data_IF_123722926760
#
_entry.id   IF_123722926760
#
_cell.length_a   1.000
_cell.length_b   1.000
_cell.length_c   1.000
_cell.angle_alpha   90.00
_cell.angle_beta   90.00
_cell.angle_gamma   90.00
#
_symmetry.space_group_name_H-M   'P 1'
#
loop_
_entity.id
_entity.type
_entity.pdbx_description
1 polymer ?
#
# COMPACT_ATOMS: atom_id res chain seq x y z
N UNK A 1 -6.75 -44.08 -46.54
CA UNK A 1 -7.27 -42.58 -45.85
C UNK A 1 -8.36 -42.44 -47.04
N UNK A 2 -9.78 -42.21 -46.03
CA UNK A 2 -10.96 -42.00 -46.35
C UNK A 2 -11.79 -40.85 -46.03
N UNK A 3 -12.01 -39.78 -46.80
CA UNK A 3 -12.68 -38.72 -46.18
C UNK A 3 -14.08 -38.74 -46.96
N UNK A 4 -14.59 -38.13 -46.06
CA UNK A 4 -16.39 -38.35 -46.32
C UNK A 4 -16.39 -36.72 -46.24
N UNK A 5 -17.25 -36.11 -47.53
CA UNK A 5 -17.73 -34.92 -47.92
C UNK A 5 -18.80 -34.52 -47.74
N UNK A 6 -19.34 -33.55 -46.87
CA UNK A 6 -20.33 -32.73 -47.33
C UNK A 6 -20.53 -31.77 -47.78
N UNK A 7 -21.20 -31.31 -48.66
CA UNK A 7 -21.16 -30.04 -49.78
C UNK A 7 -22.39 -29.11 -49.30
N UNK A 8 -21.92 -28.05 -49.44
CA UNK A 8 -22.61 -26.68 -48.88
C UNK A 8 -23.17 -25.94 -49.79
N UNK A 9 -22.47 -26.33 -51.08
CA UNK A 9 -22.63 -25.49 -52.48
C UNK A 9 -23.11 -26.96 -53.25
N UNK A 10 -24.35 -25.93 -54.65
CA UNK A 10 -25.23 -26.81 -55.13
C UNK A 10 -24.38 -26.34 -56.89
N UNK A 11 -22.97 -26.15 -56.97
CA UNK A 11 -22.40 -25.50 -58.39
C UNK A 11 -21.62 -26.51 -58.29
N UNK A 12 -21.83 -27.25 -59.73
CA UNK A 12 -21.28 -28.79 -60.06
C UNK A 12 -20.01 -28.36 -60.33
N UNK A 13 -18.99 -26.61 -60.70
CA UNK A 13 -17.75 -26.66 -60.71
C UNK A 13 -17.15 -26.55 -59.30
N UNK A 14 -17.72 -26.02 -58.43
CA UNK A 14 -17.20 -25.86 -56.78
C UNK A 14 -16.98 -27.63 -56.25
N UNK A 15 -18.33 -28.22 -56.71
CA UNK A 15 -18.36 -29.60 -56.22
C UNK A 15 -16.89 -30.27 -56.65
N UNK A 16 -17.03 -30.49 -58.14
CA UNK A 16 -16.21 -31.27 -58.87
C UNK A 16 -14.64 -30.87 -58.33
N UNK A 17 -14.37 -28.94 -57.88
CA UNK A 17 -13.03 -28.74 -57.58
C UNK A 17 -12.49 -28.95 -56.04
N UNK A 18 -13.37 -29.23 -55.26
CA UNK A 18 -13.93 -29.85 -54.03
C UNK A 18 -13.76 -31.51 -53.70
N UNK A 19 -14.25 -31.78 -54.24
CA UNK A 19 -14.05 -33.62 -55.05
C UNK A 19 -12.55 -33.81 -54.84
N UNK A 20 -11.96 -33.10 -56.45
CA UNK A 20 -10.11 -33.25 -56.86
C UNK A 20 -9.76 -32.68 -55.71
N UNK A 21 -10.12 -31.54 -54.53
CA UNK A 21 -8.99 -31.72 -53.81
C UNK A 21 -9.12 -32.42 -52.87
N UNK A 22 -9.90 -33.34 -52.24
CA UNK A 22 -9.84 -34.50 -51.24
C UNK A 22 -9.51 -35.45 -52.09
N UNK A 23 -9.27 -35.82 -53.31
CA UNK A 23 -8.60 -37.18 -53.76
C UNK A 23 -8.10 -37.41 -53.57
N UNK A 24 -7.73 -39.19 -53.15
CA UNK A 24 -6.28 -39.93 -53.07
C UNK A 24 -6.48 -41.20 -53.27
N UNK A 25 -5.50 -41.39 -53.83
CA UNK A 25 -5.29 -42.68 -54.48
C UNK A 25 -5.13 -44.19 -53.12
N UNK A 26 -4.61 -45.05 -53.30
CA UNK A 26 -5.17 -46.15 -52.82
C UNK A 26 -4.27 -46.20 -51.60
N UNK A 27 -2.70 -45.45 -51.43
CA UNK A 27 -2.15 -45.47 -50.57
C UNK A 27 -2.77 -44.26 -49.16
N UNK A 28 -3.16 -43.44 -50.16
CA UNK A 28 -3.36 -42.32 -48.95
C UNK A 28 -2.73 -40.95 -49.16
N UNK A 29 -2.22 -40.81 -50.95
CA UNK A 29 -1.34 -39.68 -51.76
C UNK A 29 -2.33 -38.98 -52.25
N UNK A 30 -2.95 -37.53 -52.12
CA UNK A 30 -3.53 -36.62 -52.85
C UNK A 30 -2.75 -36.89 -54.21
N UNK A 31 -4.06 -37.42 -54.99
CA UNK A 31 -3.73 -36.72 -56.88
C UNK A 31 -3.30 -35.82 -57.36
N UNK A 32 -3.66 -34.44 -56.81
CA UNK A 32 -3.37 -33.46 -57.04
C UNK A 32 -3.06 -32.73 -56.51
N UNK A 33 -2.05 -31.68 -56.70
CA UNK A 33 -1.36 -30.84 -55.91
C UNK A 33 -2.07 -29.61 -55.94
N UNK A 34 -2.06 -28.45 -54.48
CA UNK A 34 -3.20 -27.59 -54.27
C UNK A 34 -2.73 -26.91 -55.24
N UNK A 35 -1.74 -26.25 -55.94
CA UNK A 35 -1.07 -25.11 -56.84
C UNK A 35 -1.40 -25.84 -58.08
N UNK A 36 -1.71 -27.01 -58.62
CA UNK A 36 -2.37 -27.26 -59.78
C UNK A 36 -4.27 -27.14 -59.73
N UNK A 37 -4.55 -27.17 -58.15
CA UNK A 37 -6.26 -26.59 -58.45
C UNK A 37 -6.32 -25.62 -58.78
N UNK A 38 -5.63 -24.04 -58.08
CA UNK A 38 -5.93 -22.87 -57.72
C UNK A 38 -6.37 -22.19 -59.12
N UNK A 39 -5.81 -22.77 -60.32
CA UNK A 39 -5.77 -21.86 -61.53
C UNK A 39 -7.30 -22.60 -62.42
N UNK A 40 -8.39 -23.10 -61.48
CA UNK A 40 -9.04 -23.83 -62.33
C UNK A 40 -10.58 -22.81 -61.78
N UNK A 41 -11.12 -22.49 -61.04
CA UNK A 41 -12.01 -21.30 -60.68
C UNK A 41 -11.63 -19.61 -60.14
N UNK A 42 -12.22 -18.35 -60.81
CA UNK A 42 -11.53 -17.58 -60.54
C UNK A 42 -11.88 -17.18 -59.23
N UNK A 43 -11.25 -17.08 -57.96
CA UNK A 43 -11.55 -16.42 -56.90
C UNK A 43 -11.15 -15.00 -56.17
N UNK A 44 -11.89 -14.45 -55.91
CA UNK A 44 -11.55 -12.84 -55.36
C UNK A 44 -10.28 -12.99 -55.14
N UNK A 45 -9.94 -11.64 -54.96
CA UNK A 45 -8.40 -11.07 -54.60
C UNK A 45 -8.04 -11.18 -52.99
N UNK A 46 -7.53 -12.10 -52.76
CA UNK A 46 -6.64 -12.66 -50.91
C UNK A 46 -7.28 -13.73 -50.49
N UNK A 47 -8.10 -14.41 -51.23
CA UNK A 47 -8.55 -15.21 -51.08
C UNK A 47 -7.83 -16.61 -51.25
N UNK A 48 -7.38 -17.82 -50.55
CA UNK A 48 -6.88 -19.09 -50.69
C UNK A 48 -7.57 -20.15 -51.14
N UNK A 49 -7.03 -21.04 -52.11
CA UNK A 49 -7.82 -21.55 -52.11
C UNK A 49 -8.45 -22.75 -51.13
N UNK A 50 -7.89 -23.04 -49.97
CA UNK A 50 -8.00 -23.48 -48.71
C UNK A 50 -9.77 -22.82 -48.07
N UNK A 51 -9.29 -21.31 -47.97
CA UNK A 51 -10.41 -20.85 -47.67
C UNK A 51 -11.78 -21.11 -48.43
N UNK A 52 -11.52 -20.92 -49.55
CA UNK A 52 -12.77 -21.25 -50.29
C UNK A 52 -13.64 -22.57 -50.30
N UNK A 53 -12.72 -23.34 -50.09
CA UNK A 53 -13.13 -25.01 -49.87
C UNK A 53 -14.11 -25.03 -48.33
N UNK A 54 -13.08 -25.00 -47.34
CA UNK A 54 -13.79 -24.87 -46.43
C UNK A 54 -15.08 -23.68 -46.17
N UNK A 55 -15.56 -23.25 -46.99
CA UNK A 55 -16.51 -22.00 -46.65
C UNK A 55 -17.93 -22.89 -47.87
N UNK A 56 -17.47 -23.93 -48.38
CA UNK A 56 -18.46 -24.18 -49.57
C UNK A 56 -18.55 -26.03 -48.82
N UNK A 57 -17.71 -26.65 -48.30
CA UNK A 57 -17.74 -27.84 -47.70
C UNK A 57 -17.08 -28.11 -46.56
N UNK A 58 -18.43 -29.40 -45.55
CA UNK A 58 -17.67 -29.67 -44.16
C UNK A 58 -16.56 -31.03 -44.85
N UNK A 59 -15.70 -31.34 -44.54
CA UNK A 59 -14.91 -32.36 -44.79
C UNK A 59 -14.35 -33.27 -43.54
N UNK A 60 -14.67 -34.75 -43.33
CA UNK A 60 -14.61 -35.28 -42.07
C UNK A 60 -12.96 -36.62 -42.57
N UNK A 61 -12.58 -37.04 -41.79
CA UNK A 61 -11.52 -37.98 -42.12
C UNK A 61 -12.00 -39.12 -40.91
N UNK A 62 -12.09 -40.68 -41.90
CA UNK A 62 -13.09 -41.62 -41.17
C UNK A 62 -11.79 -42.38 -40.44
N UNK A 63 -10.97 -41.94 -40.24
CA UNK A 63 -9.36 -42.35 -39.75
C UNK A 63 -9.41 -41.87 -38.57
N UNK A 64 -10.15 -40.80 -38.28
CA UNK A 64 -10.47 -39.90 -37.18
C UNK A 64 -11.74 -39.67 -36.18
N UNK A 65 -11.88 -40.07 -35.28
CA UNK A 65 -12.72 -40.44 -34.23
C UNK A 65 -12.60 -38.98 -33.14
N UNK A 66 -13.76 -38.11 -32.37
CA UNK A 66 -13.86 -38.06 -31.40
C UNK A 66 -13.76 -38.85 -30.27
N UNK A 67 -12.55 -38.82 -29.13
CA UNK A 67 -12.77 -39.45 -28.38
C UNK A 67 -13.20 -39.27 -27.01
N UNK A 68 -14.47 -38.30 -27.22
CA UNK A 68 -15.84 -38.32 -26.19
C UNK A 68 -16.86 -39.13 -26.46
N UNK A 69 -17.26 -38.71 -28.03
CA UNK A 69 -18.29 -38.97 -28.44
C UNK A 69 -18.70 -40.28 -29.79
N UNK A 70 -17.15 -40.90 -30.35
CA UNK A 70 -16.82 -41.49 -31.42
C UNK A 70 -17.17 -40.92 -32.66
N UNK A 71 -18.01 -39.76 -32.85
CA UNK A 71 -18.08 -39.14 -34.11
C UNK A 71 -17.40 -39.18 -34.90
N UNK A 72 -17.24 -38.59 -36.35
CA UNK A 72 -16.00 -38.02 -37.04
C UNK A 72 -15.84 -36.51 -37.00
N UNK A 73 -14.46 -36.44 -37.26
CA UNK A 73 -13.75 -34.93 -36.41
C UNK A 73 -13.94 -34.22 -38.39
N UNK A 74 -14.27 -32.77 -38.03
CA UNK A 74 -13.77 -32.00 -39.40
C UNK A 74 -12.87 -31.75 -39.27
N UNK A 75 -12.28 -32.15 -40.62
CA UNK A 75 -10.80 -31.34 -41.24
C UNK A 75 -10.92 -29.90 -42.31
N UNK A 76 -10.09 -29.63 -41.38
CA UNK A 76 -9.89 -28.11 -42.37
C UNK A 76 -9.01 -27.70 -43.46
N UNK A 77 -7.93 -28.58 -43.39
CA UNK A 77 -7.41 -29.08 -44.69
C UNK A 77 -6.59 -29.88 -44.35
N UNK A 78 -5.80 -30.47 -45.58
CA UNK A 78 -4.66 -32.23 -45.71
C UNK A 78 -4.03 -32.32 -45.11
N UNK A 79 -3.32 -31.61 -44.43
CA UNK A 79 -3.03 -31.73 -43.57
C UNK A 79 -3.18 -32.45 -41.94
N UNK A 80 -4.22 -32.12 -41.80
CA UNK A 80 -4.91 -32.34 -40.56
C UNK A 80 -5.72 -33.70 -40.99
N UNK A 81 -5.64 -34.54 -42.10
CA UNK A 81 -6.42 -35.90 -42.27
C UNK A 81 -4.67 -36.97 -41.84
N UNK A 82 -5.16 -38.19 -41.53
CA UNK A 82 -4.62 -39.23 -41.17
C UNK A 82 -4.62 -40.58 -41.96
N UNK A 83 -3.19 -41.02 -42.11
CA UNK A 83 -3.15 -42.19 -43.08
C UNK A 83 -3.77 -43.14 -42.91
N UNK A 84 -3.08 -43.84 -41.20
CA UNK A 84 -3.91 -44.96 -40.56
C UNK A 84 -4.54 -44.28 -39.60
N UNK A 85 -5.95 -45.22 -39.06
CA UNK A 85 -6.96 -45.34 -38.19
C UNK A 85 -6.25 -44.40 -36.34
N UNK A 86 -6.20 -43.40 -35.88
CA UNK A 86 -5.73 -43.32 -34.64
C UNK A 86 -6.76 -42.74 -34.12
N UNK A 87 -6.84 -42.44 -32.54
CA UNK A 87 -7.61 -42.01 -32.15
C UNK A 87 -6.84 -40.15 -32.09
N UNK A 88 -8.40 -39.52 -32.27
CA UNK A 88 -7.48 -37.69 -32.50
C UNK A 88 -7.50 -37.13 -31.00
N UNK A 89 -6.22 -36.05 -30.80
CA UNK A 89 -6.27 -35.60 -29.92
C UNK A 89 -6.90 -34.52 -29.30
N UNK A 90 -7.94 -34.06 -30.35
CA UNK A 90 -8.89 -32.76 -29.99
C UNK A 90 -10.28 -33.27 -30.84
N UNK A 91 -11.08 -32.64 -29.81
CA UNK A 91 -12.37 -32.61 -29.62
C UNK A 91 -13.09 -32.64 -30.99
N UNK A 92 -14.64 -33.51 -31.42
CA UNK A 92 -15.18 -32.39 -32.31
C UNK A 92 -15.78 -30.98 -31.44
N UNK A 93 -16.31 -30.14 -32.86
CA UNK A 93 -16.72 -29.04 -32.45
C UNK A 93 -18.32 -28.82 -31.51
N UNK A 94 -18.58 -29.96 -31.63
CA UNK A 94 -19.51 -30.18 -30.51
C UNK A 94 -19.50 -30.36 -29.37
N UNK A 95 -18.62 -31.55 -28.97
CA UNK A 95 -17.97 -32.14 -27.69
C UNK A 95 -16.86 -30.25 -27.52
N UNK A 96 -16.50 -30.30 -27.85
CA UNK A 96 -15.47 -28.92 -27.97
C UNK A 96 -15.90 -28.08 -26.97
N UNK A 97 -17.46 -27.62 -27.47
CA UNK A 97 -18.18 -26.40 -27.33
C UNK A 97 -18.63 -26.90 -25.95
N UNK A 98 -19.50 -28.03 -26.36
CA UNK A 98 -19.82 -28.92 -24.26
C UNK A 98 -18.82 -28.13 -23.54
N UNK A 99 -17.67 -28.49 -23.68
CA UNK A 99 -16.76 -28.68 -22.52
C UNK A 99 -16.77 -26.79 -21.92
N UNK A 100 -16.50 -26.45 -23.81
CA UNK A 100 -16.28 -24.63 -23.63
C UNK A 100 -17.34 -24.09 -22.02
N UNK A 101 -19.02 -24.47 -22.77
CA UNK A 101 -19.91 -24.34 -21.56
C UNK A 101 -19.72 -24.37 -20.86
N UNK A 102 -19.76 -25.63 -20.36
CA UNK A 102 -19.26 -26.29 -19.34
C UNK A 102 -18.44 -25.62 -18.52
N UNK A 103 -17.33 -24.95 -18.69
CA UNK A 103 -16.33 -24.38 -18.61
C UNK A 103 -16.78 -23.07 -17.83
N UNK A 104 -17.61 -22.65 -18.79
CA UNK A 104 -18.09 -21.05 -19.23
C UNK A 104 -19.00 -20.83 -17.39
N UNK A 105 -19.86 -22.26 -17.54
CA UNK A 105 -20.92 -22.16 -16.62
C UNK A 105 -20.28 -22.31 -14.97
N UNK A 106 -19.20 -23.38 -14.94
CA UNK A 106 -17.96 -23.26 -14.12
C UNK A 106 -17.50 -22.07 -13.31
N UNK A 107 -17.23 -20.94 -14.62
CA UNK A 107 -16.55 -20.20 -13.74
C UNK A 107 -17.70 -18.98 -13.54
N UNK A 108 -18.42 -19.03 -14.29
CA UNK A 108 -19.77 -18.21 -13.92
C UNK A 108 -20.42 -18.43 -12.29
N UNK A 109 -20.55 -19.87 -11.91
CA UNK A 109 -20.86 -20.53 -11.21
C UNK A 109 -20.12 -20.30 -9.66
N UNK A 110 -18.57 -20.24 -10.02
CA UNK A 110 -17.53 -19.62 -9.23
C UNK A 110 -17.61 -17.60 -8.80
N UNK A 111 -17.78 -17.36 -9.79
CA UNK A 111 -17.95 -15.97 -9.69
C UNK A 111 -19.00 -15.44 -8.69
N UNK A 112 -20.55 -15.64 -8.90
CA UNK A 112 -21.78 -15.56 -8.18
C UNK A 112 -21.48 -16.08 -7.02
N UNK A 113 -20.66 -17.20 -6.30
CA UNK A 113 -20.18 -18.16 -5.27
C UNK A 113 -19.31 -16.64 -4.70
N UNK A 114 -18.23 -16.13 -5.41
CA UNK A 114 -17.37 -15.17 -4.69
C UNK A 114 -18.72 -13.61 -4.19
N UNK A 115 -19.27 -13.69 -4.81
CA UNK A 115 -19.81 -12.49 -4.90
C UNK A 115 -21.04 -12.36 -4.09
N UNK A 116 -21.06 -14.09 -3.65
CA UNK A 116 -22.03 -14.60 -2.34
C UNK A 116 -21.81 -14.03 -0.95
N UNK A 117 -20.28 -14.62 -0.95
CA UNK A 117 -19.65 -15.01 0.35
C UNK A 117 -19.22 -13.57 0.28
N UNK A 118 -18.69 -12.53 -0.31
CA UNK A 118 -18.26 -10.77 -0.31
C UNK A 118 -19.48 -10.38 0.56
N UNK A 119 -20.34 -10.47 -0.25
CA UNK A 119 -21.91 -10.00 0.22
C UNK A 119 -22.10 -10.23 1.44
N UNK A 120 -22.24 -11.85 2.10
CA UNK A 120 -22.15 -11.82 3.36
C UNK A 120 -21.29 -11.24 4.49
N UNK A 121 -20.00 -11.48 3.85
CA UNK A 121 -19.24 -10.75 4.96
C UNK A 121 -19.41 -9.27 4.68
N UNK A 122 -19.47 -8.42 4.20
CA UNK A 122 -20.25 -6.94 3.92
C UNK A 122 -21.35 -7.25 4.95
N UNK A 123 -21.97 -8.08 4.60
CA UNK A 123 -23.29 -7.95 6.08
C UNK A 123 -23.09 -7.66 7.39
N UNK A 124 -21.89 -9.30 7.35
CA UNK A 124 -21.24 -8.99 8.54
C UNK A 124 -20.43 -7.92 9.31
N UNK A 125 -20.13 -7.18 8.41
CA UNK A 125 -19.36 -6.45 9.31
C UNK A 125 -20.15 -4.78 9.18
N UNK A 126 -21.36 -4.78 8.80
CA UNK A 126 -22.43 -3.63 8.64
C UNK A 126 -23.01 -3.89 9.85
N UNK A 127 -22.67 -5.21 11.01
CA UNK A 127 -23.70 -4.73 12.26
C UNK A 127 -22.45 -4.53 13.14
N UNK A 128 -21.28 -4.46 12.90
CA UNK A 128 -19.81 -4.19 13.66
C UNK A 128 -19.99 -2.69 14.04
N UNK A 129 -20.00 -2.60 15.13
CA UNK A 129 -20.16 -0.85 15.53
C UNK A 129 -19.13 -0.74 16.77
N UNK A 130 -18.59 0.47 16.25
CA UNK A 130 -17.79 1.12 17.45
C UNK A 130 -17.88 2.21 18.21
N UNK A 131 -17.52 1.94 19.98
CA UNK A 131 -17.62 2.89 20.62
C UNK A 131 -16.32 4.16 20.30
N UNK A 132 -16.77 4.84 19.89
CA UNK A 132 -15.86 6.19 19.56
C UNK A 132 -15.38 7.25 21.14
N UNK A 133 -16.10 6.94 21.99
CA UNK A 133 -15.36 7.30 23.42
C UNK A 133 -14.30 6.80 24.10
N UNK A 134 -14.78 5.02 23.99
CA UNK A 134 -13.90 4.20 24.20
C UNK A 134 -12.26 3.97 23.80
N UNK A 135 -11.93 4.33 22.38
CA UNK A 135 -10.80 4.07 21.75
C UNK A 135 -9.40 4.98 22.55
N UNK A 136 -8.76 4.19 22.09
CA UNK A 136 -6.71 4.38 22.58
C UNK A 136 -7.08 5.84 22.24
N UNK A 137 -6.15 7.17 23.03
CA UNK A 137 -5.46 7.96 22.44
C UNK A 137 -4.90 7.77 21.04
N UNK A 138 -4.13 6.68 20.91
CA UNK A 138 -3.32 6.58 19.87
C UNK A 138 -4.27 6.70 18.77
N UNK A 139 -4.80 5.31 19.01
CA UNK A 139 -5.51 5.12 17.54
C UNK A 139 -6.80 6.78 17.21
N UNK A 140 -6.85 7.93 18.07
CA UNK A 140 -7.87 8.67 18.11
C UNK A 140 -7.05 9.86 17.22
N UNK A 141 -5.68 9.69 17.70
CA UNK A 141 -4.54 10.84 16.58
C UNK A 141 -4.59 10.37 15.41
N UNK A 142 -4.46 8.52 15.33
CA UNK A 142 -4.25 8.38 13.74
C UNK A 142 -5.92 8.47 12.97
N UNK A 143 -6.70 8.58 13.43
CA UNK A 143 -8.12 8.75 12.74
C UNK A 143 -7.99 9.87 12.64
N UNK A 144 -8.13 11.22 13.19
CA UNK A 144 -7.61 12.45 12.99
C UNK A 144 -6.69 12.81 11.56
N UNK A 145 -5.38 11.80 12.13
CA UNK A 145 -4.40 12.05 11.32
C UNK A 145 -4.75 11.77 9.91
N UNK A 146 -5.52 10.79 9.64
CA UNK A 146 -5.91 9.75 8.67
C UNK A 146 -6.92 10.85 7.70
N UNK A 147 -8.05 11.23 8.65
CA UNK A 147 -9.09 11.95 8.05
C UNK A 147 -8.70 13.22 7.59
N UNK A 148 -7.31 13.94 7.67
CA UNK A 148 -6.91 14.95 7.46
C UNK A 148 -6.06 14.90 6.33
N UNK A 149 -5.56 13.74 5.66
CA UNK A 149 -5.12 13.31 4.73
C UNK A 149 -5.58 12.74 3.75
N UNK A 150 -7.08 12.33 3.76
CA UNK A 150 -7.36 11.55 2.65
C UNK A 150 -9.34 12.23 2.69
N UNK A 151 -9.64 13.54 3.51
CA UNK A 151 -10.79 14.22 3.66
C UNK A 151 -10.84 14.36 1.93
N UNK A 152 -12.48 14.55 1.82
CA UNK A 152 -13.30 13.76 2.17
C UNK A 152 -13.35 12.15 2.75
N UNK A 153 -12.80 11.65 1.84
CA UNK A 153 -13.21 10.21 1.80
C UNK A 153 -13.46 8.84 3.09
N UNK A 154 -12.31 9.57 3.98
CA UNK A 154 -13.17 9.05 5.11
C UNK A 154 -14.40 8.94 5.74
N UNK A 155 -14.73 10.02 5.86
CA UNK A 155 -16.38 10.06 5.95
C UNK A 155 -17.42 9.78 4.87
N UNK A 156 -16.97 9.99 4.13
CA UNK A 156 -18.01 10.40 2.77
C UNK A 156 -17.98 9.26 1.88
N UNK A 157 -16.90 8.38 2.20
CA UNK A 157 -15.83 7.51 0.63
C UNK A 157 -15.81 6.31 1.11
N UNK A 158 -14.76 5.42 0.27
CA UNK A 158 -14.35 4.43 0.21
C UNK A 158 -12.32 4.46 -0.02
N UNK A 159 -11.75 4.12 0.81
CA UNK A 159 -10.17 4.54 0.56
C UNK A 159 -9.46 3.41 0.51
N UNK A 160 -8.00 3.72 -0.02
CA UNK A 160 -7.38 2.17 -0.57
C UNK A 160 -5.85 2.45 0.12
N UNK A 161 -5.25 1.70 0.87
CA UNK A 161 -4.01 2.18 1.14
C UNK A 161 -2.95 3.33 0.79
N UNK A 162 -2.97 3.41 -0.83
CA UNK A 162 -2.56 4.26 -2.25
C UNK A 162 -3.07 5.73 -2.08
N UNK A 163 -4.65 5.70 -1.57
CA UNK A 163 -5.12 7.23 -1.10
C UNK A 163 -4.06 7.60 -0.03
N UNK A 164 -3.61 6.84 0.94
CA UNK A 164 -3.15 7.28 2.62
C UNK A 164 -1.67 7.62 2.44
N UNK A 165 -1.22 7.99 1.30
CA UNK A 165 0.39 8.28 0.82
C UNK A 165 0.87 9.59 1.54
N UNK A 166 -0.09 10.44 1.90
CA UNK A 166 0.02 11.74 3.11
C UNK A 166 0.32 11.37 4.31
N UNK A 167 -0.08 10.25 4.99
CA UNK A 167 -0.04 9.93 6.38
C UNK A 167 1.19 9.66 7.10
N UNK A 168 2.12 9.56 6.21
CA UNK A 168 3.29 8.92 7.21
C UNK A 168 4.46 9.05 6.01
N UNK A 169 5.73 9.30 6.09
CA UNK A 169 7.17 9.11 5.36
C UNK A 169 6.56 7.65 4.80
N UNK A 170 6.93 6.96 5.29
CA UNK A 170 7.05 5.40 5.28
C UNK A 170 6.29 4.79 6.57
N UNK A 171 6.11 3.23 5.89
CA UNK A 171 5.34 2.33 6.67
C UNK A 171 3.60 2.57 6.89
N UNK A 172 2.73 3.30 6.13
CA UNK A 172 1.35 3.54 5.62
C UNK A 172 0.56 2.50 6.09
N UNK A 173 0.87 1.35 5.19
CA UNK A 173 0.30 0.01 5.74
C UNK A 173 0.26 -0.57 7.07
N UNK A 174 1.33 -0.43 7.58
CA UNK A 174 1.40 -0.89 8.99
C UNK A 174 0.06 0.25 9.64
N UNK A 175 -0.08 1.31 9.59
CA UNK A 175 -0.54 2.24 10.67
C UNK A 175 -2.48 2.13 10.41
N UNK A 176 -2.72 1.95 8.64
CA UNK A 176 -3.55 1.36 8.85
C UNK A 176 -4.04 -0.04 8.79
N UNK A 177 -3.34 -1.03 9.01
CA UNK A 177 -3.09 -2.53 9.57
C UNK A 177 -3.80 -1.97 11.53
N UNK A 178 -2.68 -0.85 12.09
CA UNK A 178 -3.44 -1.05 13.21
C UNK A 178 -4.95 -0.47 13.59
N UNK A 179 -5.27 0.40 12.58
CA UNK A 179 -6.99 0.44 12.45
C UNK A 179 -7.76 -0.58 12.47
N UNK A 180 -7.38 -1.16 11.23
CA UNK A 180 -8.08 -2.31 11.11
C UNK A 180 -7.84 -3.72 12.21
N UNK A 181 -6.81 -3.63 12.88
CA UNK A 181 -7.10 -5.03 13.65
C UNK A 181 -7.91 -4.12 15.00
N UNK A 182 -7.72 -3.30 15.43
CA UNK A 182 -8.83 -2.41 16.06
C UNK A 182 -9.93 -2.71 15.65
N UNK A 183 -10.38 -2.55 14.64
CA UNK A 183 -11.68 -2.59 13.98
C UNK A 183 -12.67 -1.37 13.51
N UNK A 184 -11.62 -0.53 13.74
CA UNK A 184 -11.86 1.41 13.40
C UNK A 184 -12.02 1.61 11.91
N UNK A 185 -11.39 0.51 11.01
CA UNK A 185 -11.38 0.66 9.68
C UNK A 185 -12.33 -0.86 9.29
N UNK A 186 -13.08 -1.03 8.33
CA UNK A 186 -13.85 -1.56 7.64
C UNK A 186 -13.55 -1.88 6.12
N UNK A 187 -13.29 -3.25 5.75
CA UNK A 187 -12.94 -3.75 4.33
C UNK A 187 -14.50 -3.85 4.16
N UNK A 188 -14.55 -2.95 2.65
CA UNK A 188 -15.30 -2.55 1.93
C UNK A 188 -15.38 -3.40 0.46
N UNK A 189 -15.70 -4.80 0.51
CA UNK A 189 -15.67 -5.30 -1.16
C UNK A 189 -16.93 -4.77 -1.92
N UNK A 190 -17.32 -4.02 -1.48
CA UNK A 190 -18.70 -3.91 -2.45
C UNK A 190 -18.36 -2.52 -3.14
N UNK A 191 -17.43 -1.80 -2.64
CA UNK A 191 -16.30 -0.69 -3.57
C UNK A 191 -15.22 -0.53 -4.35
N UNK A 192 -15.01 -2.36 -3.64
CA UNK A 192 -13.50 -2.68 -4.70
C UNK A 192 -13.92 -2.74 -5.98
N UNK A 193 -13.00 -3.20 -7.46
CA UNK A 193 -12.72 -3.04 -8.36
C UNK A 193 -12.92 -4.69 -8.59
N UNK A 194 -13.52 -5.12 -9.86
CA UNK A 194 -13.07 -6.62 -10.52
C UNK A 194 -11.94 -6.94 -10.58
N UNK A 195 -11.22 -7.83 -9.39
CA UNK A 195 -10.34 -9.32 -9.75
C UNK A 195 -9.41 -8.69 -8.27
N UNK A 196 -10.01 -8.03 -7.53
CA UNK A 196 -9.50 -7.31 -5.92
C UNK A 196 -9.86 -8.71 -4.96
N UNK A 197 -11.29 -9.22 -5.27
CA UNK A 197 -11.26 -10.50 -4.32
C UNK A 197 -10.96 -11.84 -5.83
N UNK A 198 -10.22 -12.93 -5.20
CA UNK A 198 -10.04 -13.84 -6.06
C UNK A 198 -10.01 -14.78 -5.34
N UNK A 199 -10.55 -16.33 -5.83
CA UNK A 199 -10.25 -17.56 -5.86
C UNK A 199 -8.68 -18.07 -5.92
N UNK A 200 -7.99 -18.81 -4.70
CA UNK A 200 -6.78 -19.37 -4.89
C UNK A 200 -6.88 -20.68 -4.22
N UNK A 201 -7.42 -21.58 -5.03
CA UNK A 201 -7.86 -22.91 -4.22
C UNK A 201 -8.80 -22.96 -3.96
N UNK A 202 -9.44 -23.04 -2.75
CA UNK A 202 -10.63 -23.18 -2.08
C UNK A 202 -10.70 -21.64 -0.76
N UNK A 203 -9.53 -21.12 -1.19
CA UNK A 203 -9.77 -19.67 -0.08
C UNK A 203 -10.44 -18.43 -0.98
N UNK A 204 -10.57 -17.49 -0.52
CA UNK A 204 -10.49 -16.22 -1.10
C UNK A 204 -9.58 -15.39 -1.05
N UNK A 205 -8.69 -14.74 -1.75
CA UNK A 205 -7.60 -13.79 -1.67
C UNK A 205 -7.83 -12.57 -2.23
N UNK A 206 -6.69 -12.11 -1.77
CA UNK A 206 -7.37 -9.96 -2.08
C UNK A 206 -5.77 -9.55 -2.78
N UNK A 207 -6.01 -8.63 -3.58
CA UNK A 207 -4.74 -7.79 -3.99
C UNK A 207 -4.87 -6.52 -2.85
N UNK A 208 -4.20 -6.45 -1.96
CA UNK A 208 -3.85 -6.05 -0.65
C UNK A 208 -4.36 -4.31 -1.47
N UNK A 209 -3.23 -3.59 -2.05
CA UNK A 209 -3.02 -2.58 -2.49
C UNK A 209 -4.75 -2.02 -3.15
N UNK A 210 -5.71 -2.87 -4.17
CA UNK A 210 -6.62 -2.99 -3.94
C UNK A 210 -8.43 -2.97 -3.43
N UNK A 211 -7.81 -3.34 -1.89
CA UNK A 211 -8.69 -3.28 -0.97
C UNK A 211 -9.13 -2.07 -0.76
N UNK A 212 -10.89 -2.02 -0.67
CA UNK A 212 -11.14 -0.63 0.02
C UNK A 212 -11.50 -0.56 1.04
N UNK A 213 -11.60 0.01 1.80
CA UNK A 213 -11.93 0.52 3.49
C UNK A 213 -12.69 1.71 3.34
N UNK A 214 -13.56 1.66 4.67
CA UNK A 214 -14.52 2.39 4.96
C UNK A 214 -14.06 2.74 6.83
N UNK A 215 -14.52 3.90 7.34
CA UNK A 215 -14.66 3.97 8.69
C UNK A 215 -15.77 3.07 9.27
N UNK A 216 -15.64 2.28 10.48
CA UNK A 216 -16.44 1.46 11.16
C UNK A 216 -18.12 2.07 11.10
N UNK A 217 -18.98 1.88 11.36
CA UNK A 217 -19.99 2.64 11.82
C UNK A 217 -19.61 2.99 13.68
N UNK A 218 -20.66 4.09 14.02
CA UNK A 218 -20.80 4.69 15.29
C UNK A 218 -21.27 3.92 16.00
N UNK A 219 -21.05 3.27 17.48
CA UNK A 219 -22.07 2.65 18.17
C UNK A 219 -23.56 3.58 18.81
N UNK A 220 -23.42 4.82 18.29
CA UNK A 220 -24.25 6.07 18.86
C UNK A 220 -25.06 6.33 17.55
N UNK A 221 -24.57 5.93 16.07
CA UNK A 221 -25.09 5.96 14.84
C UNK A 221 -24.31 7.47 14.69
N UNK A 222 -23.75 8.25 14.81
CA UNK A 222 -23.40 9.40 14.77
C UNK A 222 -22.82 9.34 13.38
N UNK A 223 -22.65 10.49 12.41
CA UNK A 223 -22.03 10.52 11.44
C UNK A 223 -20.42 10.42 11.35
N UNK A 224 -19.81 10.40 10.44
CA UNK A 224 -18.67 10.30 10.37
C UNK A 224 -18.25 11.50 11.00
N UNK A 225 -18.55 12.31 10.25
CA UNK A 225 -17.89 13.82 10.05
C UNK A 225 -18.64 14.64 12.16
N UNK A 226 -19.11 13.75 12.84
CA UNK A 226 -19.62 13.95 14.08
C UNK A 226 -18.82 13.15 14.83
N UNK A 227 -18.29 12.03 14.70
CA UNK A 227 -17.35 11.34 14.72
C UNK A 227 -16.03 12.03 15.15
N UNK A 228 -15.73 12.13 13.92
CA UNK A 228 -14.15 12.86 13.83
C UNK A 228 -14.26 14.06 14.80
N UNK A 229 -14.87 15.39 14.50
CA UNK A 229 -15.28 16.43 15.69
C UNK A 229 -15.66 16.14 16.98
N UNK A 230 -16.09 14.93 17.42
CA UNK A 230 -15.73 14.51 19.12
C UNK A 230 -14.84 13.99 19.14
N UNK A 231 -13.82 13.76 18.52
CA UNK A 231 -12.37 12.86 18.53
C UNK A 231 -11.53 14.04 18.64
N UNK A 232 -11.91 15.49 18.22
CA UNK A 232 -10.36 16.35 17.95
C UNK A 232 -10.44 16.98 19.14
N UNK A 233 -11.92 17.27 19.96
CA UNK A 233 -12.46 17.96 21.27
C UNK A 233 -11.79 17.31 22.34
N UNK A 234 -11.60 15.73 22.45
CA UNK A 234 -11.08 14.91 23.56
C UNK A 234 -10.16 15.01 24.57
N UNK A 235 -10.40 14.97 25.43
CA UNK A 235 -8.96 14.81 26.76
C UNK A 235 -8.33 13.72 26.47
N UNK A 236 -6.88 13.76 26.34
CA UNK A 236 -5.94 12.76 26.41
C UNK A 236 -5.89 12.24 27.98
N UNK A 237 -5.74 10.78 27.58
CA UNK A 237 -5.33 9.91 29.06
C UNK A 237 -4.61 8.83 29.09
N UNK A 238 -3.80 8.16 27.75
CA UNK A 238 -2.92 7.47 27.66
C UNK A 238 -1.92 8.03 27.27
N UNK A 239 -0.64 8.43 27.55
CA UNK A 239 0.54 9.06 27.99
C UNK A 239 1.39 7.44 26.86
N UNK A 240 1.25 6.42 27.51
CA UNK A 240 2.02 5.55 26.69
C UNK A 240 2.02 5.01 25.71
N UNK A 241 0.53 5.15 24.83
CA UNK A 241 -0.23 5.22 23.92
C UNK A 241 0.10 6.17 22.71
N UNK A 242 -0.23 7.75 23.19
CA UNK A 242 0.94 8.42 22.50
C UNK A 242 1.84 8.06 22.33
N UNK A 243 2.88 8.57 23.55
CA UNK A 243 4.32 8.14 23.13
C UNK A 243 4.81 7.03 22.14
N UNK A 244 4.24 5.63 22.42
CA UNK A 244 4.83 4.87 21.11
C UNK A 244 3.97 4.95 19.79
N UNK A 245 3.13 5.94 19.43
CA UNK A 245 2.85 6.28 18.31
C UNK A 245 3.46 7.22 17.98
N UNK A 246 4.03 8.01 18.77
CA UNK A 246 5.05 9.39 18.18
C UNK A 246 6.31 8.64 17.89
N UNK A 247 6.99 7.91 18.51
CA UNK A 247 7.91 6.58 18.42
C UNK A 247 7.79 6.28 16.94
N UNK A 248 6.82 5.37 16.61
CA UNK A 248 6.09 4.99 15.24
C UNK A 248 6.82 5.69 14.10
N UNK A 249 5.75 6.65 14.52
CA UNK A 249 5.98 8.11 13.07
C UNK A 249 7.07 8.59 13.10
N UNK A 250 8.28 8.54 14.27
CA UNK A 250 9.18 9.15 14.38
C UNK A 250 10.38 8.19 13.10
N UNK A 251 10.24 6.92 13.60
CA UNK A 251 10.80 5.67 13.18
C UNK A 251 10.47 5.59 11.76
N UNK A 252 9.63 5.86 11.11
CA UNK A 252 8.95 5.56 9.77
C UNK A 252 9.64 7.01 9.39
N UNK A 253 9.73 7.94 9.92
CA UNK A 253 10.67 9.22 9.53
C UNK A 253 11.75 9.08 8.90
N UNK A 254 12.91 8.27 10.02
CA UNK A 254 14.09 8.50 9.93
C UNK A 254 14.13 7.39 8.89
N UNK A 255 13.51 5.90 8.81
CA UNK A 255 13.66 5.11 8.12
C UNK A 255 13.53 5.86 6.42
N UNK A 256 12.50 6.87 6.22
CA UNK A 256 12.45 7.36 4.91
C UNK A 256 13.80 8.11 4.74
N UNK A 257 14.37 8.83 5.37
CA UNK A 257 15.72 9.13 5.05
C UNK A 257 16.60 8.13 4.94
N UNK A 258 16.96 7.23 5.67
CA UNK A 258 17.45 6.38 5.51
C UNK A 258 17.60 5.49 3.83
N UNK A 259 16.10 5.39 3.78
CA UNK A 259 15.97 4.77 2.07
C UNK A 259 17.00 6.18 1.08
N UNK A 260 16.31 6.99 1.30
CA UNK A 260 16.75 7.95 0.67
C UNK A 260 18.25 8.55 0.53
N UNK A 261 18.64 8.24 2.11
CA UNK A 261 20.62 7.89 1.53
C UNK A 261 21.35 6.57 0.38
N UNK A 262 20.48 5.76 1.20
CA UNK A 262 21.08 4.21 0.39
C UNK A 262 20.40 4.08 -0.58
N UNK A 263 19.56 5.25 -1.27
CA UNK A 263 19.16 4.97 -2.77
C UNK A 263 20.62 6.21 -3.28
N UNK A 264 20.64 7.13 -2.76
CA UNK A 264 21.44 8.07 -3.24
C UNK A 264 23.25 7.09 -3.97
N UNK A 265 23.25 6.56 -2.99
CA UNK A 265 24.90 6.12 -2.75
C UNK A 265 24.50 4.08 -3.61
N UNK A 266 23.24 3.42 -3.97
CA UNK A 266 23.50 2.62 -4.57
C UNK A 266 23.11 1.60 -3.68
N UNK A 267 23.29 1.55 -2.49
CA UNK A 267 23.58 0.59 -1.04
C UNK A 267 21.81 -0.19 -1.50
N UNK A 268 21.80 -1.65 -1.53
CA UNK A 268 20.40 -2.24 -0.97
C UNK A 268 20.60 -3.10 -0.05
N UNK A 269 19.80 -2.67 1.05
CA UNK A 269 19.72 -3.39 2.61
C UNK A 269 18.52 -4.34 1.96
N UNK A 270 18.67 -5.59 3.16
CA UNK A 270 17.67 -6.90 3.04
C UNK A 270 16.75 -6.33 3.92
N UNK A 271 15.22 -6.67 3.95
CA UNK A 271 14.04 -6.81 4.85
C UNK A 271 14.62 -6.70 6.00
N UNK A 272 15.27 -7.45 6.76
CA UNK A 272 16.20 -8.20 7.86
C UNK A 272 16.93 -7.08 8.41
N UNK A 273 17.69 -6.47 7.26
CA UNK A 273 18.58 -5.56 8.09
C UNK A 273 17.85 -4.17 7.96
N UNK A 274 16.43 -3.90 7.47
CA UNK A 274 15.94 -2.76 7.63
C UNK A 274 15.07 -3.05 8.72
N UNK A 275 14.69 -4.24 9.25
CA UNK A 275 13.84 -3.96 10.13
C UNK A 275 15.02 -3.94 11.68
N UNK A 276 16.36 -4.83 11.53
CA UNK A 276 17.49 -4.57 12.46
C UNK A 276 17.68 -2.97 13.04
N UNK A 277 17.59 -2.00 11.62
CA UNK A 277 17.53 -0.79 11.44
C UNK A 277 16.38 0.02 12.16
N UNK A 278 15.26 -0.34 12.29
CA UNK A 278 13.85 0.09 12.40
C UNK A 278 14.00 0.12 13.96
N UNK A 279 14.08 -0.96 14.35
CA UNK A 279 13.97 -1.30 15.94
C UNK A 279 15.12 -0.85 16.49
N UNK A 280 16.68 -0.82 16.45
CA UNK A 280 17.70 -0.09 16.49
C UNK A 280 17.62 1.57 16.41
N UNK A 281 16.41 2.42 15.67
CA UNK A 281 15.98 3.64 15.56
C UNK A 281 15.32 4.14 16.19
N UNK A 282 14.20 3.09 16.59
CA UNK A 282 12.97 3.58 17.49
C UNK A 282 13.28 3.37 18.59
N UNK A 283 14.62 2.21 19.41
CA UNK A 283 14.68 2.48 20.67
C UNK A 283 15.53 3.95 20.69
N UNK A 284 16.58 4.33 20.35
CA UNK A 284 17.36 5.59 20.35
C UNK A 284 16.26 6.59 20.06
N UNK A 285 15.21 6.70 19.84
CA UNK A 285 14.10 7.91 19.34
C UNK A 285 13.83 8.11 21.25
N UNK A 286 13.76 7.20 21.95
CA UNK A 286 13.42 7.37 23.58
C UNK A 286 14.21 8.57 23.80
N UNK A 287 15.15 8.64 23.65
CA UNK A 287 16.37 9.88 24.19
C UNK A 287 16.56 10.66 23.21
N UNK A 288 16.70 10.50 22.19
CA UNK A 288 16.87 11.59 21.06
C UNK A 288 16.28 11.99 20.17
N UNK A 289 16.71 12.97 19.33
CA UNK A 289 15.42 13.30 17.88
C UNK A 289 16.01 12.72 17.04
N UNK A 290 14.81 13.30 16.02
CA UNK A 290 14.65 13.23 14.82
C UNK A 290 15.94 13.35 13.52
N UNK A 291 16.07 14.88 14.62
CA UNK A 291 17.24 15.47 13.45
C UNK A 291 18.80 14.97 13.71
N UNK A 292 18.69 14.54 14.78
CA UNK A 292 20.02 14.02 15.65
C UNK A 292 19.81 12.64 14.67
N UNK A 293 19.06 11.45 14.80
CA UNK A 293 18.92 10.24 14.19
C UNK A 293 19.04 10.61 12.68
N UNK A 294 18.86 11.37 11.81
CA UNK A 294 19.19 11.81 10.53
C UNK A 294 21.22 11.91 10.04
N UNK A 295 21.43 12.74 11.05
CA UNK A 295 22.94 12.98 11.39
C UNK A 295 23.44 11.55 11.56
N UNK A 296 23.30 10.98 12.24
CA UNK A 296 23.40 9.19 12.47
C UNK A 296 23.85 8.59 10.98
N UNK A 297 22.33 8.73 10.40
CA UNK A 297 21.87 7.69 9.59
C UNK A 297 22.92 8.02 8.22
N UNK A 298 22.92 9.88 7.96
CA UNK A 298 24.19 9.46 7.15
C UNK A 298 25.14 9.70 7.09
N UNK A 299 25.85 9.92 8.12
CA UNK A 299 27.13 9.46 8.56
C UNK A 299 27.55 7.96 8.18
N UNK A 300 26.65 6.97 8.93
CA UNK A 300 26.89 5.60 8.28
C UNK A 300 26.86 5.45 7.17
N UNK A 301 25.79 5.73 6.41
CA UNK A 301 26.14 5.46 5.07
C UNK A 301 26.83 5.89 4.04
N UNK A 302 27.19 7.51 4.17
CA UNK A 302 28.01 7.65 3.84
C UNK A 302 29.61 7.34 4.05
N UNK A 303 29.64 6.79 4.94
CA UNK A 303 31.27 5.85 5.53
C UNK A 303 31.10 4.54 4.98
N UNK A 304 29.62 3.55 4.50
CA UNK A 304 29.55 2.60 3.53
C UNK A 304 29.38 2.98 2.10
N UNK A 305 29.33 3.89 1.69
CA UNK A 305 29.76 4.48 0.31
C UNK A 305 31.13 4.80 -0.01
N UNK A 306 31.87 5.65 0.92
CA UNK A 306 33.28 5.38 1.31
C UNK A 306 34.67 4.19 1.23
N UNK A 307 33.57 3.10 2.40
CA UNK A 307 33.73 1.79 1.69
C UNK A 307 33.88 0.91 0.81
N UNK A 308 32.63 0.65 -0.10
CA UNK A 308 32.56 0.78 -1.10
C UNK A 308 33.46 0.40 -1.97
N UNK A 309 34.34 1.92 -2.24
CA UNK A 309 35.24 2.29 -3.03
C UNK A 309 36.83 1.29 -2.80
N UNK A 310 36.85 0.72 -1.68
CA UNK A 310 38.24 0.06 -0.93
C UNK A 310 38.12 -1.16 -1.99
N UNK A 311 39.30 -1.66 -2.00
CA UNK A 311 40.09 -3.23 -2.78
C UNK A 311 39.35 -4.17 -2.62
N UNK A 312 39.09 -4.55 -1.10
CA UNK A 312 38.42 -5.83 -0.59
C UNK A 312 36.84 -5.73 0.06
N UNK A 313 36.69 -4.29 -0.50
CA UNK A 313 34.81 -4.24 -0.37
C UNK A 313 34.16 -3.99 -1.62
N UNK A 314 33.27 -4.83 -1.82
CA UNK A 314 31.87 -3.96 -2.88
C UNK A 314 30.62 -3.61 -2.50
N UNK A 315 29.86 -3.01 -3.18
CA UNK A 315 28.66 -2.45 -2.80
C UNK A 315 27.91 -2.93 -1.85
N UNK A 316 27.45 -4.41 -1.87
CA UNK A 316 26.59 -4.94 -0.78
C UNK A 316 27.23 -5.38 -0.06
N UNK A 317 28.52 -5.66 0.24
CA UNK A 317 29.49 -5.98 1.57
C UNK A 317 29.91 -4.76 2.27
N UNK A 318 29.77 -3.59 1.61
CA UNK A 318 29.96 -2.17 2.32
C UNK A 318 28.15 -1.94 2.99
N UNK A 319 26.83 -2.58 2.13
CA UNK A 319 25.74 -1.79 2.63
C UNK A 319 25.72 -3.01 3.90
N UNK A 320 25.81 -4.25 3.92
CA UNK A 320 25.79 -4.83 5.08
C UNK A 320 26.10 -4.72 6.79
N UNK A 321 27.17 -3.47 6.52
CA UNK A 321 27.88 -3.23 7.71
C UNK A 321 27.12 -1.90 8.15
N UNK A 322 25.90 -1.14 7.92
CA UNK A 322 24.89 -0.09 7.92
C UNK A 322 24.59 -0.87 9.31
N UNK A 323 23.40 -1.88 9.21
CA UNK A 323 23.01 -1.76 10.80
C UNK A 323 23.82 -2.42 11.52
N UNK A 324 25.07 -2.53 11.94
CA UNK A 324 26.12 -2.91 13.06
C UNK A 324 26.54 -1.54 13.18
N UNK A 325 26.88 -0.55 12.28
CA UNK A 325 27.54 0.78 12.75
C UNK A 325 26.56 1.40 12.70
N UNK A 326 25.05 1.81 12.35
CA UNK A 326 23.93 2.73 13.28
C UNK A 326 24.36 2.16 14.96
N UNK A 327 23.91 0.98 15.05
CA UNK A 327 23.79 0.46 16.64
C UNK A 327 25.49 0.85 17.63
N UNK A 328 26.83 0.08 17.12
CA UNK A 328 27.86 0.88 17.50
C UNK A 328 27.79 2.23 17.58
N UNK A 329 28.18 3.27 16.52
CA UNK A 329 27.81 4.59 16.88
C UNK A 329 26.60 4.86 18.08
N UNK A 330 25.68 4.69 18.05
CA UNK A 330 24.46 5.02 19.17
C UNK A 330 24.82 4.46 20.43
N UNK A 331 25.77 3.30 20.40
CA UNK A 331 26.18 2.92 21.93
C UNK A 331 27.59 3.41 22.32
N UNK A 332 28.20 4.05 21.65
CA UNK A 332 29.30 4.37 21.64
C UNK A 332 28.86 6.00 21.74
N UNK A 333 27.79 6.92 21.32
CA UNK A 333 27.15 8.57 21.91
C UNK A 333 26.63 8.03 23.04
N UNK A 334 25.87 7.19 23.38
CA UNK A 334 25.32 7.08 24.95
C UNK A 334 26.55 6.57 25.79
N UNK A 335 27.40 6.15 25.54
CA UNK A 335 28.43 5.56 26.61
C UNK A 335 29.05 6.81 26.86
N UNK A 336 29.73 6.81 26.22
CA UNK A 336 30.65 8.92 25.80
C UNK A 336 30.22 9.82 26.24
N UNK A 337 28.72 10.18 26.26
CA UNK A 337 27.64 11.35 26.37
C UNK A 337 28.15 12.22 25.42
N UNK A 338 28.33 11.83 23.86
CA UNK A 338 28.57 12.70 22.56
C UNK A 338 27.54 13.47 22.89
N UNK A 339 27.78 14.74 22.51
CA UNK A 339 26.51 15.55 21.91
C UNK A 339 26.43 15.17 20.16
N UNK A 340 24.75 14.60 20.05
CA UNK A 340 24.75 14.66 17.95
C UNK A 340 24.19 15.88 18.02
N UNK A 341 25.15 16.34 16.19
CA UNK A 341 24.52 17.10 15.77
C UNK A 341 22.89 16.90 14.92
N UNK A 342 22.49 18.12 14.99
CA UNK A 342 20.60 17.98 14.42
C UNK A 342 20.73 18.15 12.91
N UNK A 343 20.38 17.85 11.85
CA UNK A 343 20.04 18.38 11.19
C UNK A 343 18.97 19.00 10.29
N UNK A 344 18.61 19.46 9.35
CA UNK A 344 17.27 19.85 9.26
C UNK A 344 16.64 19.11 8.13
N UNK A 345 14.93 19.17 8.04
CA UNK A 345 14.69 18.35 6.95
C UNK A 345 14.84 18.41 5.39
N UNK A 346 15.11 17.72 4.73
CA UNK A 346 15.65 17.96 3.33
C UNK A 346 14.24 17.79 2.63
N UNK A 347 13.98 18.97 1.68
CA UNK A 347 12.45 19.12 1.18
C UNK A 347 11.93 17.78 0.16
N UNK A 348 12.98 16.83 0.10
CA UNK A 348 12.40 15.29 -0.30
C UNK A 348 11.62 14.94 0.30
N UNK A 349 11.50 14.87 1.54
CA UNK A 349 11.36 14.30 2.83
C UNK A 349 10.26 15.05 3.42
N UNK A 350 9.09 15.55 2.95
CA UNK A 350 8.07 16.02 3.87
C UNK A 350 7.65 15.31 4.47
N UNK A 351 7.15 16.04 5.87
CA UNK A 351 6.23 15.46 7.06
C UNK A 351 4.58 14.87 6.78
N UNK A 352 4.33 13.83 7.40
CA UNK A 352 3.46 12.94 7.48
C UNK A 352 2.17 13.61 7.91
N UNK A 353 1.00 13.92 7.69
CA UNK A 353 -0.18 14.45 8.67
C UNK A 353 -0.22 13.89 9.48
N UNK A 354 0.38 12.39 10.47
CA UNK A 354 -0.13 12.37 11.75
C UNK A 354 1.26 13.10 12.40
N UNK A 355 2.69 13.02 11.55
CA UNK A 355 3.28 14.07 12.49
C UNK A 355 3.00 15.49 12.68
N UNK A 356 2.20 16.16 11.74
CA UNK A 356 1.78 17.50 12.02
C UNK A 356 0.79 17.38 13.04
N UNK A 357 -0.15 16.41 12.71
CA UNK A 357 -1.07 16.19 13.92
C UNK A 357 -0.38 15.92 15.20
N UNK A 358 0.78 15.01 15.41
CA UNK A 358 1.50 14.98 16.66
C UNK A 358 2.29 16.61 17.20
N UNK A 359 2.79 16.97 16.41
CA UNK A 359 3.01 18.39 16.29
C UNK A 359 2.35 20.05 16.69
N UNK A 360 1.35 19.46 16.06
CA UNK A 360 0.36 20.42 17.02
C UNK A 360 -0.25 20.15 18.41
N UNK A 361 -0.27 19.03 18.69
CA UNK A 361 -1.02 18.33 19.73
C UNK A 361 -0.23 18.50 20.86
N UNK A 362 1.25 18.14 20.68
CA UNK A 362 2.38 18.43 21.63
C UNK A 362 3.21 19.50 21.51
N UNK A 363 3.48 19.84 20.39
CA UNK A 363 4.03 21.34 20.34
C UNK A 363 5.57 20.72 19.84
N UNK A 364 6.01 20.16 19.71
CA UNK A 364 6.73 19.07 19.23
C UNK A 364 7.28 19.08 17.63
N UNK A 365 8.76 19.15 17.43
CA UNK A 365 8.81 18.97 15.98
C UNK A 365 10.73 17.95 16.08
N UNK A 366 11.20 17.91 14.50
CA UNK A 366 12.02 16.57 14.38
C UNK A 366 13.42 17.71 15.21
N UNK A 367 13.35 18.70 16.02
CA UNK A 367 14.35 18.70 17.18
C UNK A 367 14.12 18.64 18.81
N UNK A 368 12.80 17.79 18.50
CA UNK A 368 12.37 17.64 19.87
C UNK A 368 12.78 16.07 20.24
N UNK A 369 13.94 16.16 21.19
CA UNK A 369 13.84 14.97 21.71
C UNK A 369 12.99 14.05 22.23
N UNK A 370 13.20 12.46 21.80
CA UNK A 370 12.14 11.51 22.92
C UNK A 370 12.04 12.07 24.55
N UNK A 371 12.63 11.64 25.13
CA UNK A 371 12.99 12.60 26.84
C UNK A 371 11.71 13.86 26.91
N UNK A 372 11.76 14.80 25.99
CA UNK A 372 10.88 15.98 26.22
C UNK A 372 9.74 15.62 25.88
N UNK A 373 9.36 14.69 25.03
CA UNK A 373 8.45 14.17 24.16
C UNK A 373 7.51 13.50 25.30
N UNK A 374 8.25 12.06 25.92
CA UNK A 374 7.28 11.68 26.99
C UNK A 374 7.21 12.32 28.26
N UNK A 375 8.15 13.57 28.32
CA UNK A 375 7.71 14.42 28.80
C UNK A 375 6.29 15.68 29.38
N UNK A 376 6.42 16.10 27.72
CA UNK A 376 4.97 16.60 27.26
C UNK A 376 3.87 15.67 27.41
N UNK A 377 3.35 14.50 26.79
CA UNK A 377 2.70 13.67 26.77
C UNK A 377 2.27 13.09 27.93
N UNK A 378 3.29 13.06 29.41
CA UNK A 378 2.80 12.56 30.38
C UNK A 378 2.66 13.95 31.05
N UNK A 379 2.45 15.17 30.53
CA UNK A 379 1.55 16.27 31.35
C UNK A 379 0.63 16.34 30.63
N UNK A 380 0.34 16.67 29.68
CA UNK A 380 -0.80 16.08 28.17
C UNK A 380 -1.84 15.82 29.11
N UNK A 381 -1.79 14.67 29.63
CA UNK A 381 -2.61 13.37 30.25
C UNK A 381 -2.76 13.53 31.19
N UNK A 382 -2.51 14.70 32.03
CA UNK A 382 -2.48 14.75 33.80
C UNK A 382 -1.57 13.39 34.09
N UNK A 383 -0.76 12.80 33.61
CA UNK A 383 -0.11 11.56 34.48
C UNK A 383 1.59 12.64 35.24
N UNK A 384 1.94 13.73 34.84
CA UNK A 384 2.75 14.21 34.94
C UNK A 384 2.44 15.82 36.08
N UNK A 385 3.38 17.04 36.28
CA UNK A 385 3.52 17.66 36.68
C UNK A 385 4.21 18.35 35.56
N UNK A 386 4.13 19.56 35.52
CA UNK A 386 4.78 20.95 34.02
C UNK A 386 6.38 20.35 34.07
N UNK A 387 6.59 20.23 32.91
CA UNK A 387 7.78 19.93 32.60
C UNK A 387 8.55 20.94 32.98
N UNK A 388 10.18 20.63 33.52
CA UNK A 388 10.46 21.16 34.61
C UNK A 388 11.42 22.21 34.30
N UNK A 389 11.07 23.05 32.97
CA UNK A 389 11.76 24.37 32.81
C UNK A 389 10.59 25.01 33.52
N UNK A 390 9.74 25.15 34.23
CA UNK A 390 8.33 25.95 34.98
C UNK A 390 8.83 25.44 36.01
N UNK A 391 9.04 24.73 37.09
CA UNK A 391 8.79 24.40 38.10
C UNK A 391 9.53 25.34 39.51
N UNK A 392 11.07 25.88 39.00
CA UNK A 392 11.33 27.26 39.27
C UNK A 392 11.01 28.86 39.19
N UNK A 393 10.08 28.51 38.01
CA UNK A 393 9.22 29.98 37.53
C UNK A 393 7.81 29.72 37.48
N UNK A 394 7.64 28.93 37.97
CA UNK A 394 5.83 28.77 38.36
C UNK A 394 5.34 29.75 39.56
N UNK A 395 5.88 30.32 40.50
CA UNK A 395 6.20 30.56 41.62
C UNK A 395 6.00 32.52 40.97
N UNK A 396 7.26 32.59 40.32
CA UNK A 396 7.75 34.15 39.41
C UNK A 396 6.88 34.40 39.13
N UNK A 397 5.96 33.60 37.96
CA UNK A 397 5.36 33.44 36.95
C UNK A 397 3.78 33.74 37.83
N UNK A 398 3.51 33.03 38.50
CA UNK A 398 2.26 33.17 39.01
C UNK A 398 1.76 34.42 40.02
N UNK A 399 3.04 35.06 40.69
CA UNK A 399 3.30 36.19 41.50
C UNK A 399 3.30 37.42 40.58
N UNK A 400 3.69 37.08 39.14
CA UNK A 400 3.71 38.69 38.29
C UNK A 400 2.51 38.41 37.74
N UNK A 401 1.45 37.56 37.35
CA UNK A 401 0.36 37.33 36.38
C UNK A 401 -0.60 38.25 37.87
N UNK A 402 -0.48 37.69 39.15
CA UNK A 402 -1.51 38.42 40.10
C UNK A 402 -1.00 39.74 40.49
N UNK A 403 0.08 40.13 40.37
CA UNK A 403 0.58 41.70 39.96
C UNK A 403 0.19 42.55 39.37
N UNK A 404 -0.06 42.22 37.65
CA UNK A 404 -0.18 42.32 36.59
C UNK A 404 -1.68 42.58 36.87
N UNK A 405 -2.81 41.41 37.23
CA UNK A 405 -4.08 41.82 37.32
C UNK A 405 -4.69 42.36 38.15
N UNK A 406 -3.62 42.27 39.53
CA UNK A 406 -4.22 43.59 40.84
C UNK A 406 -3.98 44.99 40.11
N UNK A 407 -3.27 45.17 38.91
CA UNK A 407 -3.01 46.72 38.82
C UNK A 407 -3.33 47.02 37.18
N UNK A 408 -4.07 46.11 36.53
CA UNK A 408 -4.68 46.36 35.35
C UNK A 408 -3.93 46.20 34.20
N UNK A 409 -2.72 46.25 34.37
CA UNK A 409 -1.18 46.15 33.80
C UNK A 409 -0.66 44.96 32.86
N UNK A 410 -2.15 43.92 32.68
CA UNK A 410 -1.91 42.45 32.36
C UNK A 410 -1.16 43.07 30.57
N UNK A 411 -1.49 43.73 29.67
CA UNK A 411 -0.89 44.09 28.15
C UNK A 411 -0.33 44.56 28.06
N UNK A 412 0.31 45.48 29.31
CA UNK A 412 1.64 45.53 28.95
C UNK A 412 2.72 44.96 29.43
N UNK A 413 2.69 44.27 30.45
CA UNK A 413 3.53 42.94 30.83
C UNK A 413 3.55 42.04 29.65
N UNK A 414 2.49 41.70 29.04
CA UNK A 414 2.76 40.55 27.70
C UNK A 414 3.37 41.15 26.33
N UNK A 415 3.24 42.36 26.52
CA UNK A 415 4.14 43.24 25.16
C UNK A 415 5.32 43.61 25.62
N UNK A 416 6.06 43.81 27.19
CA UNK A 416 7.06 43.84 27.17
C UNK A 416 7.94 42.66 27.47
N UNK A 417 7.11 41.35 27.78
CA UNK A 417 7.58 39.71 28.27
C UNK A 417 8.26 39.66 26.63
N UNK A 418 7.34 39.75 24.96
CA UNK A 418 7.25 39.60 24.13
C UNK A 418 8.22 40.55 23.80
N UNK A 419 8.64 41.48 23.88
CA UNK A 419 9.98 42.14 23.53
C UNK A 419 11.28 42.07 23.76
N UNK A 420 11.45 41.41 25.69
CA UNK A 420 12.67 40.74 25.73
C UNK A 420 12.67 39.51 25.39
N UNK A 421 11.82 38.41 25.13
CA UNK A 421 11.71 37.27 24.17
C UNK A 421 12.70 37.61 22.54
N UNK A 422 12.19 38.49 22.33
CA UNK A 422 12.47 38.77 20.97
C UNK A 422 14.04 39.13 21.06
N UNK A 423 14.31 39.96 21.87
CA UNK A 423 15.92 40.76 22.00
C UNK A 423 16.82 39.61 22.49
N UNK A 424 16.15 38.47 22.85
CA UNK A 424 17.19 37.21 22.97
C UNK A 424 16.97 36.52 24.51
N UNK A 425 16.46 37.75 25.17
CA UNK A 425 16.62 37.06 26.48
C UNK A 425 15.92 36.09 26.77
N UNK A 426 16.36 35.25 27.97
CA UNK A 426 15.20 33.63 28.54
C UNK A 426 14.41 33.88 29.13
N UNK A 427 13.65 33.25 29.67
CA UNK A 427 12.16 33.26 29.74
C UNK A 427 12.48 33.93 31.53
N UNK A 428 13.32 33.34 32.13
CA UNK A 428 13.68 33.66 33.85
C UNK A 428 13.96 35.17 34.16
N UNK A 429 14.95 35.77 32.97
CA UNK A 429 15.19 36.79 33.06
C UNK A 429 14.10 38.06 32.82
N UNK A 430 13.11 37.50 31.64
CA UNK A 430 11.93 38.53 31.58
C UNK A 430 11.09 38.41 32.29
N UNK A 431 10.65 37.44 33.40
CA UNK A 431 9.88 37.11 34.39
C UNK A 431 10.32 38.57 35.32
N UNK A 432 12.04 37.94 35.99
CA UNK A 432 12.18 38.71 36.87
C UNK A 432 12.23 40.50 36.29
N UNK A 433 13.27 40.66 35.27
CA UNK A 433 13.03 42.18 34.70
C UNK A 433 11.60 42.82 34.86
N UNK A 434 10.62 42.12 34.03
CA UNK A 434 9.24 42.84 34.28
C UNK A 434 8.62 42.81 36.00
N UNK A 435 9.31 41.86 36.76
CA UNK A 435 8.37 41.68 38.21
C UNK A 435 9.02 42.67 39.30
N UNK A 436 10.07 43.16 38.41
CA UNK A 436 10.99 44.45 39.32
C UNK A 436 10.67 45.61 38.98
N UNK A 437 10.65 46.09 37.79
CA UNK A 437 9.52 47.23 37.41
C UNK A 437 8.49 47.06 38.06
N UNK A 438 7.66 45.75 37.91
CA UNK A 438 6.46 46.09 39.04
C UNK A 438 6.49 46.60 40.47
N UNK A 439 7.35 45.80 41.47
CA UNK A 439 7.78 46.00 42.73
C UNK A 439 8.29 47.33 43.02
N UNK A 440 8.94 47.86 41.87
CA UNK A 440 9.27 49.24 41.74
C UNK A 440 8.33 50.33 41.97
#
# INVERSE_FOLDING_TARGET
MTIRLQMLTEDPKEIELIERYWAVDEFGQYLEKVSALAGLIEMAQGVTLTSFIRQRCNAFDENQVCPKCAELIEIKNRSQAKKLPQPAIKLCTLCQKDQDDIALEAKRSKAAELERQLAEFCRNQSTRTVDYSAISDAHVLMLLALDRAITPRLANGGFTIGDCRGLAPLYIGDFVLQLREAGLVLDDPSKARPGTYYWEGDEIWMVRDQVVYRLAPDAESRSADEVIRSLSDRVYTDAEGIFNLWLDYSAADVMRYLGIQCELYNHELTEQELEEIKSTLRSALETYSVSQLWSVVWKVVRDAASLANREYYNRPKAAATIPGKIRRNLEKVRRESIELKSWSRPDQHPAGTLGMVLGEILGVDENTSGHMVSSLVTWLTGQGRSPSVGAELDEPIRELMTIALAHDVSSSVMLRFAELIRAGHDVGFAIEEIGETLRS
#
